data_IF_659431771398
#
_entry.id   IF_659431771398
#
_cell.length_a   1.000
_cell.length_b   1.000
_cell.length_c   1.000
_cell.angle_alpha   90.00
_cell.angle_beta   90.00
_cell.angle_gamma   90.00
#
_symmetry.space_group_name_H-M   'P 1'
#
loop_
_entity.id
_entity.type
_entity.pdbx_description
1 polymer ?
#
# COMPACT_ATOMS: atom_id res chain seq x y z
N UNK A 1 -8.08 30.01 -12.92
CA UNK A 1 -7.95 31.02 -11.51
C UNK A 1 -6.66 30.63 -10.72
N UNK A 2 -5.63 30.61 -11.65
CA UNK A 2 -4.07 30.82 -11.14
C UNK A 2 -3.23 31.58 -11.58
N UNK A 3 -3.71 33.05 -12.19
CA UNK A 3 -2.89 33.80 -12.66
C UNK A 3 -2.55 34.95 -11.75
N UNK A 4 -2.87 35.41 -10.42
CA UNK A 4 -3.11 36.28 -9.41
C UNK A 4 -1.97 35.95 -8.36
N UNK A 5 -1.01 34.67 -8.25
CA UNK A 5 0.00 34.44 -7.51
C UNK A 5 1.29 34.62 -8.60
N UNK A 6 2.09 35.71 -8.41
CA UNK A 6 3.69 35.29 -8.92
C UNK A 6 4.33 36.08 -8.28
N UNK A 7 5.19 35.06 -7.53
CA UNK A 7 6.11 35.93 -7.07
C UNK A 7 6.76 34.49 -5.35
N UNK A 8 6.13 33.30 -5.35
CA UNK A 8 6.42 32.89 -4.00
C UNK A 8 7.00 31.46 -4.56
N UNK A 9 7.63 30.81 -5.35
CA UNK A 9 8.31 29.86 -6.05
C UNK A 9 9.50 30.52 -7.09
N UNK A 10 10.73 30.63 -6.47
CA UNK A 10 12.01 30.85 -7.27
C UNK A 10 12.64 29.20 -7.61
N UNK A 11 12.62 29.49 -8.96
CA UNK A 11 13.58 28.16 -9.27
C UNK A 11 14.77 28.49 -9.02
N UNK A 12 15.98 27.71 -8.63
CA UNK A 12 17.16 27.85 -8.96
C UNK A 12 18.00 26.97 -9.70
N UNK A 13 19.14 27.17 -10.01
CA UNK A 13 20.09 26.73 -11.26
C UNK A 13 20.73 25.58 -10.90
N UNK A 14 20.82 24.99 -9.93
CA UNK A 14 21.08 23.78 -9.05
C UNK A 14 20.65 23.42 -8.15
N UNK A 15 20.57 22.19 -7.44
CA UNK A 15 20.53 22.24 -5.98
C UNK A 15 21.25 22.43 -4.93
N UNK A 16 22.93 22.68 -5.46
CA UNK A 16 23.92 23.10 -4.62
C UNK A 16 23.11 25.07 -4.22
N UNK A 17 22.94 25.54 -4.79
CA UNK A 17 22.25 27.05 -5.11
C UNK A 17 21.45 26.85 -3.78
N UNK A 18 20.13 26.15 -4.36
CA UNK A 18 18.73 26.02 -3.14
C UNK A 18 19.43 25.17 -1.54
N UNK A 19 20.38 24.52 -1.71
CA UNK A 19 21.08 24.19 -0.49
C UNK A 19 21.50 24.92 0.59
N UNK A 20 22.54 26.27 -0.15
CA UNK A 20 23.10 27.09 0.57
C UNK A 20 22.46 28.42 0.83
N UNK A 21 20.83 28.36 0.72
CA UNK A 21 20.27 29.29 0.94
C UNK A 21 18.57 29.39 1.84
N UNK A 22 18.61 27.67 1.87
CA UNK A 22 17.57 27.39 2.51
C UNK A 22 17.77 26.91 3.89
N UNK A 23 16.84 27.50 4.99
CA UNK A 23 17.08 27.28 6.09
C UNK A 23 16.05 25.67 6.25
N UNK A 24 15.24 25.34 5.72
CA UNK A 24 14.97 24.14 5.45
C UNK A 24 14.91 23.44 4.44
N UNK A 25 15.28 22.17 3.87
CA UNK A 25 15.34 21.43 2.72
C UNK A 25 14.67 20.04 2.94
N UNK A 26 13.58 20.23 1.90
CA UNK A 26 12.86 18.35 1.68
C UNK A 26 13.71 17.91 -0.03
N UNK A 27 13.87 16.85 0.63
CA UNK A 27 14.39 16.05 -0.60
C UNK A 27 13.22 15.19 -0.72
N UNK A 28 12.36 15.46 -2.18
CA UNK A 28 11.70 14.72 -2.71
C UNK A 28 11.38 14.09 -3.75
N UNK A 29 12.31 13.40 -3.46
CA UNK A 29 13.10 12.33 -5.49
C UNK A 29 12.51 11.24 -4.89
N UNK A 30 12.92 10.37 -6.25
CA UNK A 30 12.40 8.63 -5.61
C UNK A 30 13.55 8.10 -4.80
N UNK A 31 13.18 7.13 -4.12
CA UNK A 31 13.64 6.48 -3.28
C UNK A 31 14.94 5.59 -3.28
N UNK A 32 14.97 5.35 -4.83
CA UNK A 32 16.13 4.33 -5.34
C UNK A 32 17.52 5.66 -5.77
N UNK A 33 17.59 7.10 -5.83
CA UNK A 33 17.89 7.89 -6.05
C UNK A 33 18.12 8.86 -4.89
N UNK A 34 18.14 8.91 -3.86
CA UNK A 34 18.08 9.50 -2.77
C UNK A 34 19.34 9.79 -1.86
N UNK A 35 20.12 9.14 -2.22
CA UNK A 35 21.79 8.42 -2.20
C UNK A 35 22.76 9.61 -2.61
N UNK A 36 22.46 8.78 -4.21
CA UNK A 36 23.45 9.89 -5.03
C UNK A 36 22.71 11.38 -5.46
N UNK A 37 21.63 11.43 -4.86
CA UNK A 37 21.37 13.53 -4.99
C UNK A 37 21.60 14.31 -3.56
N UNK A 38 21.41 13.41 -2.42
CA UNK A 38 21.75 13.41 -1.11
C UNK A 38 23.85 13.86 -0.95
N UNK A 39 24.28 12.95 -1.96
CA UNK A 39 26.09 12.90 -1.94
C UNK A 39 26.19 13.79 -3.13
N UNK A 40 25.34 14.36 -3.89
CA UNK A 40 25.90 15.67 -4.85
C UNK A 40 25.23 16.62 -4.36
N UNK A 41 24.19 16.96 -3.41
CA UNK A 41 23.76 18.46 -3.09
C UNK A 41 24.01 18.82 -1.54
N UNK A 42 23.78 17.52 -0.83
CA UNK A 42 23.82 17.50 0.96
C UNK A 42 25.11 18.44 1.48
N UNK A 43 26.21 18.23 0.78
CA UNK A 43 27.36 18.96 1.31
C UNK A 43 27.62 20.46 1.28
N UNK A 44 26.54 20.66 0.14
CA UNK A 44 26.51 22.35 0.21
C UNK A 44 25.32 23.30 1.16
N UNK A 45 24.62 22.16 2.12
CA UNK A 45 23.72 22.61 2.74
C UNK A 45 24.33 23.82 3.99
N UNK A 46 23.54 25.31 4.31
CA UNK A 46 23.45 25.79 5.27
C UNK A 46 23.75 25.48 6.68
N UNK A 47 24.87 26.08 7.04
CA UNK A 47 25.21 25.82 8.57
C UNK A 47 24.33 25.97 9.65
N UNK A 48 23.69 25.02 10.14
CA UNK A 48 22.61 25.13 10.99
C UNK A 48 20.98 24.61 10.59
N UNK A 49 21.01 24.81 9.28
CA UNK A 49 19.76 24.45 8.24
C UNK A 49 19.42 22.82 8.72
N UNK A 50 17.74 22.71 8.75
CA UNK A 50 17.23 21.73 8.78
C UNK A 50 17.20 20.94 7.72
N UNK A 51 17.24 19.70 7.29
CA UNK A 51 17.28 18.96 6.53
C UNK A 51 16.58 17.78 6.45
N UNK A 52 15.30 17.32 5.61
CA UNK A 52 14.31 16.27 5.41
C UNK A 52 14.08 15.22 4.25
N UNK A 53 13.29 14.17 4.24
CA UNK A 53 13.36 13.53 3.35
C UNK A 53 11.77 13.59 3.03
N UNK A 54 10.63 13.39 1.91
CA UNK A 54 9.88 12.71 1.71
C UNK A 54 9.77 11.42 0.91
N UNK A 55 10.67 10.74 1.17
CA UNK A 55 10.60 9.24 0.50
C UNK A 55 9.47 8.49 1.34
N UNK A 56 9.20 7.33 0.57
CA UNK A 56 8.15 6.09 1.33
C UNK A 56 9.04 5.13 2.12
N UNK A 57 10.46 5.15 2.18
CA UNK A 57 10.96 4.20 2.88
C UNK A 57 12.55 5.18 4.09
N UNK A 58 12.33 5.51 5.20
CA UNK A 58 13.12 5.74 5.63
C UNK A 58 14.51 5.24 5.66
N UNK A 59 14.84 4.50 5.66
CA UNK A 59 16.02 3.43 6.06
C UNK A 59 16.87 4.19 5.37
N UNK A 60 16.91 3.97 3.60
CA UNK A 60 18.10 4.77 2.52
C UNK A 60 17.85 5.83 2.73
N UNK A 61 17.07 6.73 3.30
CA UNK A 61 17.16 8.33 3.34
C UNK A 61 17.61 8.75 4.67
N UNK A 62 17.68 7.90 5.66
CA UNK A 62 18.55 8.52 6.75
C UNK A 62 19.86 7.85 6.70
N UNK A 63 20.45 6.51 6.26
CA UNK A 63 21.56 6.30 5.13
C UNK A 63 22.34 7.65 4.77
N UNK A 64 21.80 7.81 4.14
CA UNK A 64 21.94 8.96 2.16
C UNK A 64 22.32 10.03 3.73
N UNK A 65 21.32 10.90 4.21
CA UNK A 65 21.90 11.91 5.44
C UNK A 65 22.78 11.48 6.37
N UNK A 66 22.83 10.36 6.89
CA UNK A 66 24.10 10.42 8.13
C UNK A 66 25.03 10.45 7.25
N UNK A 67 25.59 9.70 5.83
CA UNK A 67 26.51 9.60 5.42
C UNK A 67 27.19 10.95 4.72
N UNK A 68 26.32 11.78 3.85
CA UNK A 68 26.37 13.19 3.12
C UNK A 68 26.10 14.00 3.73
N UNK A 69 25.48 14.16 4.52
CA UNK A 69 25.05 15.64 5.23
C UNK A 69 26.54 16.07 6.42
N UNK A 70 26.43 17.46 6.17
CA UNK A 70 27.36 17.78 7.45
C UNK A 70 26.92 17.74 8.53
N UNK A 71 27.90 17.55 10.00
CA UNK A 71 27.76 16.94 11.60
C UNK A 71 26.54 18.66 12.14
N UNK A 72 26.96 19.63 11.63
CA UNK A 72 26.65 20.32 11.85
C UNK A 72 24.87 21.10 11.76
N UNK A 73 24.12 19.96 10.35
CA UNK A 73 22.79 20.12 10.30
C UNK A 73 22.02 19.19 11.14
N UNK A 74 20.79 19.97 11.31
CA UNK A 74 19.45 18.75 11.48
C UNK A 74 19.14 17.97 10.95
N UNK A 75 18.10 16.91 10.94
CA UNK A 75 17.34 15.90 10.28
C UNK A 75 16.05 15.70 11.01
N UNK A 76 15.43 16.45 10.38
CA UNK A 76 13.61 16.04 10.36
C UNK A 76 13.32 14.93 9.05
N UNK A 77 12.88 14.79 9.21
CA UNK A 77 11.95 13.91 7.78
C UNK A 77 10.64 13.95 7.86
N UNK A 78 9.93 13.72 7.14
CA UNK A 78 8.55 13.50 6.99
C UNK A 78 8.44 12.58 5.79
N UNK A 79 6.62 12.28 6.20
CA UNK A 79 6.35 11.19 4.76
C UNK A 79 4.41 11.42 4.83
N UNK A 80 3.95 12.24 3.85
CA UNK A 80 2.67 12.21 3.66
C UNK A 80 2.21 10.97 2.92
N UNK A 81 0.90 10.10 3.90
CA UNK A 81 0.88 8.96 3.65
C UNK A 81 -0.83 9.18 2.76
N UNK A 82 -0.59 10.06 1.41
CA UNK A 82 -1.88 9.99 0.47
C UNK A 82 -1.11 10.49 -0.54
N UNK A 83 -1.49 10.06 -1.55
CA UNK A 83 -0.74 9.71 -2.99
C UNK A 83 -0.88 11.59 -3.33
N UNK A 84 -0.63 11.52 -4.97
CA UNK A 84 -0.58 13.38 -5.67
C UNK A 84 -2.29 13.22 -5.93
N UNK A 85 -2.93 14.70 -5.44
CA UNK A 85 -4.01 15.31 -6.05
C UNK A 85 -5.07 14.83 -4.94
N UNK A 86 -4.61 14.03 -3.29
CA UNK A 86 -5.60 14.08 -2.35
C UNK A 86 -5.63 15.35 -1.81
N UNK A 87 -6.33 15.67 -0.96
CA UNK A 87 -6.32 16.62 -0.10
C UNK A 87 -5.65 16.56 1.16
N UNK A 88 -4.78 17.23 1.40
CA UNK A 88 -3.89 16.70 3.07
C UNK A 88 -4.87 16.32 4.35
N UNK A 89 -6.30 17.40 4.11
CA UNK A 89 -6.36 17.29 5.16
C UNK A 89 -7.13 16.46 6.21
N UNK A 90 -6.37 16.33 7.54
CA UNK A 90 -7.28 14.88 7.88
C UNK A 90 -6.54 13.69 7.27
N UNK A 91 -5.31 13.71 6.82
CA UNK A 91 -4.60 12.30 5.85
C UNK A 91 -3.73 12.76 7.11
N UNK A 92 -2.66 11.39 7.31
CA UNK A 92 -1.42 10.72 8.26
C UNK A 92 -0.90 11.78 7.82
N UNK A 93 0.09 12.77 8.22
CA UNK A 93 1.47 12.84 7.46
C UNK A 93 2.44 12.59 9.35
N UNK A 94 3.66 11.69 8.51
CA UNK A 94 4.67 11.21 10.02
C UNK A 94 5.65 12.26 9.96
N UNK A 95 5.69 12.97 11.16
CA UNK A 95 6.97 13.58 11.00
C UNK A 95 7.92 12.76 12.26
N UNK A 96 9.41 12.71 11.49
CA UNK A 96 10.26 12.10 12.09
C UNK A 96 11.76 12.63 12.55
N UNK A 97 11.89 13.30 14.18
CA UNK A 97 13.05 13.72 14.15
C UNK A 97 14.39 12.94 14.57
N UNK A 98 15.15 12.77 13.66
CA UNK A 98 16.24 11.59 13.39
C UNK A 98 17.37 12.28 14.63
N UNK A 99 17.97 13.70 14.20
CA UNK A 99 19.02 14.09 14.33
C UNK A 99 18.68 15.77 14.72
N UNK A 100 17.94 16.21 15.87
CA UNK A 100 17.80 17.68 15.90
C UNK A 100 17.37 18.08 17.60
N UNK A 101 17.06 19.19 17.72
CA UNK A 101 16.72 19.59 19.02
C UNK A 101 15.10 19.32 19.15
N UNK A 102 14.57 20.29 20.16
CA UNK A 102 13.29 20.63 20.00
C UNK A 102 12.25 21.44 19.34
N UNK A 103 13.76 22.26 19.66
CA UNK A 103 12.98 23.63 19.02
C UNK A 103 12.92 24.04 17.48
N UNK A 104 13.66 23.29 17.05
CA UNK A 104 14.04 22.49 15.48
C UNK A 104 12.52 21.49 14.78
N UNK A 105 12.51 20.94 15.53
CA UNK A 105 11.25 19.66 15.37
C UNK A 105 9.98 20.78 15.24
N UNK A 106 9.83 21.16 16.81
CA UNK A 106 8.79 22.67 16.60
C UNK A 106 8.56 23.18 15.39
N UNK A 107 9.35 24.28 14.73
CA UNK A 107 9.63 24.42 13.67
C UNK A 107 9.35 24.06 12.68
N UNK A 108 9.45 22.94 12.31
CA UNK A 108 9.06 22.09 10.98
C UNK A 108 7.43 21.47 11.31
N UNK A 109 7.42 21.42 12.60
CA UNK A 109 6.21 20.69 12.84
C UNK A 109 4.93 22.03 12.49
N UNK A 110 5.19 23.37 12.93
CA UNK A 110 4.86 24.34 12.46
C UNK A 110 4.49 24.76 10.79
N UNK A 111 5.50 24.71 10.18
CA UNK A 111 5.25 24.38 8.79
C UNK A 111 4.28 24.21 8.26
N UNK A 112 4.67 22.59 8.74
CA UNK A 112 3.30 21.50 8.09
C UNK A 112 2.15 22.01 9.11
N UNK A 113 1.87 22.52 9.83
CA UNK A 113 0.41 22.82 10.04
C UNK A 113 -0.41 23.42 9.16
N UNK A 114 0.19 24.12 8.69
CA UNK A 114 -0.65 24.94 7.54
C UNK A 114 -1.62 23.58 6.38
N UNK A 115 -1.09 22.36 6.11
CA UNK A 115 -1.67 21.11 5.45
C UNK A 115 -3.04 20.98 6.09
N UNK A 116 -3.04 20.73 7.34
CA UNK A 116 -4.25 20.37 8.36
C UNK A 116 -4.00 18.53 8.21
N UNK A 117 -2.93 18.10 7.94
CA UNK A 117 -3.05 16.78 8.34
C UNK A 117 -2.90 16.43 9.95
N UNK A 118 -3.11 15.05 9.68
CA UNK A 118 -3.00 14.52 11.20
C UNK A 118 -1.44 14.24 11.52
N UNK A 119 -0.84 15.10 12.29
CA UNK A 119 0.72 14.66 12.10
C UNK A 119 0.77 13.24 13.11
N UNK A 120 1.20 12.22 12.69
CA UNK A 120 1.72 11.63 13.32
C UNK A 120 3.45 11.67 13.63
N UNK A 121 3.72 11.16 15.33
CA UNK A 121 5.26 10.91 15.66
C UNK A 121 5.56 9.42 15.60
N UNK A 122 7.17 9.30 14.95
CA UNK A 122 7.30 8.11 14.97
C UNK A 122 8.92 8.33 14.49
N UNK A 123 9.87 7.01 15.35
CA UNK A 123 11.40 6.78 14.42
C UNK A 123 11.15 6.54 13.42
N UNK A 124 12.57 6.44 12.50
CA UNK A 124 12.82 5.72 11.04
C UNK A 124 12.39 4.31 11.24
N UNK A 125 12.18 3.61 12.30
CA UNK A 125 12.57 2.15 12.61
C UNK A 125 11.13 1.87 12.68
N UNK A 126 10.51 2.64 13.05
CA UNK A 126 8.72 2.40 13.53
C UNK A 126 7.94 2.49 11.74
N UNK A 127 8.38 3.89 11.63
CA UNK A 127 7.82 4.11 10.57
C UNK A 127 7.96 2.77 8.89
N UNK A 128 9.13 2.48 8.93
CA UNK A 128 9.37 1.47 7.89
C UNK A 128 8.85 0.18 8.33
N UNK A 129 8.59 -0.18 9.83
CA UNK A 129 7.87 -1.17 9.96
C UNK A 129 6.58 -1.07 9.71
N UNK A 130 5.61 -0.12 10.05
CA UNK A 130 4.43 0.05 10.13
C UNK A 130 4.28 0.76 8.63
N UNK A 131 5.11 1.02 7.42
CA UNK A 131 4.26 0.98 6.25
C UNK A 131 4.45 -0.29 5.40
N UNK A 132 5.47 -0.98 6.05
CA UNK A 132 5.78 -2.53 5.37
C UNK A 132 4.18 -2.82 6.17
N UNK A 133 3.99 -3.12 7.28
CA UNK A 133 2.81 -3.81 7.85
C UNK A 133 0.95 -3.33 6.79
N UNK A 134 1.23 -2.08 6.79
CA UNK A 134 0.26 -1.37 5.92
C UNK A 134 0.18 -1.54 4.35
N UNK A 135 1.50 -1.39 3.93
CA UNK A 135 1.09 -0.95 2.34
C UNK A 135 2.00 -2.40 1.78
N UNK A 136 3.34 -2.70 1.87
CA UNK A 136 3.78 -3.48 1.09
C UNK A 136 2.97 -5.00 0.88
N UNK A 137 2.64 -5.70 1.51
CA UNK A 137 1.92 -6.80 1.08
C UNK A 137 0.78 -6.49 0.47
N UNK A 138 -0.48 -5.70 0.92
CA UNK A 138 -1.13 -4.87 -0.04
C UNK A 138 -1.15 -4.10 -1.33
N UNK A 139 -0.64 -4.25 -1.51
CA UNK A 139 0.38 -3.75 -3.21
C UNK A 139 1.19 -4.89 -3.51
N UNK A 140 1.55 -5.82 -2.87
CA UNK A 140 2.16 -6.85 -3.76
C UNK A 140 0.66 -8.03 -4.05
N UNK A 141 -0.23 -7.80 -3.14
CA UNK A 141 -1.43 -8.93 -3.52
C UNK A 141 -2.31 -8.61 -4.59
N UNK A 142 -2.50 -6.99 -4.76
CA UNK A 142 -3.00 -6.21 -6.27
C UNK A 142 -2.48 -6.00 -7.17
N UNK A 143 -1.21 -6.12 -6.84
CA UNK A 143 -0.18 -6.32 -8.11
C UNK A 143 0.19 -7.84 -8.87
N UNK A 144 0.04 -8.69 -7.83
CA UNK A 144 -0.65 -10.03 -8.66
C UNK A 144 -1.93 -10.71 -9.10
N UNK A 145 -2.85 -9.85 -8.59
CA UNK A 145 -4.14 -9.72 -9.16
C UNK A 145 -3.87 -9.20 -10.38
N UNK A 146 -3.56 -7.76 -11.13
CA UNK A 146 -3.68 -7.41 -12.20
C UNK A 146 -2.52 -8.13 -12.97
N UNK A 147 -1.51 -8.92 -12.28
CA UNK A 147 -0.53 -10.06 -13.40
C UNK A 147 -1.28 -10.86 -13.35
N UNK A 148 -2.14 -11.89 -13.34
CA UNK A 148 -3.36 -13.00 -13.41
C UNK A 148 -4.32 -12.59 -13.98
N UNK A 149 -4.71 -11.34 -14.19
CA UNK A 149 -5.74 -10.85 -15.08
C UNK A 149 -5.26 -10.64 -16.50
N UNK A 150 -4.15 -9.93 -16.26
CA UNK A 150 -3.01 -10.09 -17.78
C UNK A 150 -2.47 -10.92 -17.84
N UNK A 151 -2.39 -12.19 -17.40
CA UNK A 151 -1.91 -13.60 -18.48
C UNK A 151 -3.24 -14.11 -18.51
N UNK A 152 -4.22 -13.93 -17.69
CA UNK A 152 -5.43 -14.63 -18.54
C UNK A 152 -6.43 -13.99 -19.89
N UNK A 153 -5.65 -12.94 -20.34
CA UNK A 153 -6.59 -11.98 -20.94
C UNK A 153 -7.26 -11.61 -20.65
N UNK A 154 -8.11 -11.28 -19.48
CA UNK A 154 -9.59 -10.76 -19.12
C UNK A 154 -9.33 -9.32 -18.38
N UNK A 155 -10.67 -8.46 -18.91
CA UNK A 155 -11.02 -7.32 -17.62
C UNK A 155 -11.97 -8.13 -16.76
N UNK A 156 -11.20 -8.16 -15.40
CA UNK A 156 -12.52 -9.09 -14.59
C UNK A 156 -13.61 -8.41 -14.43
N UNK A 157 -13.45 -6.60 -14.94
CA UNK A 157 -15.59 -6.35 -14.96
C UNK A 157 -16.05 -6.50 -16.01
N UNK A 158 -15.64 -7.24 -17.20
CA UNK A 158 -16.18 -7.74 -18.33
C UNK A 158 -16.49 -9.39 -18.00
N UNK A 159 -16.46 -9.84 -16.97
CA UNK A 159 -16.92 -11.39 -16.63
C UNK A 159 -17.45 -11.18 -15.09
N UNK A 160 -18.45 -11.95 -15.53
CA UNK A 160 -19.77 -11.79 -14.26
C UNK A 160 -19.03 -12.49 -13.23
N UNK A 161 -17.85 -13.22 -13.32
CA UNK A 161 -17.14 -14.01 -11.82
C UNK A 161 -16.28 -12.63 -11.00
N UNK A 162 -16.45 -11.59 -11.22
CA UNK A 162 -15.79 -10.17 -10.09
C UNK A 162 -16.56 -8.79 -10.24
N UNK A 163 -18.25 -9.10 -10.64
CA UNK A 163 -18.70 -8.09 -10.06
C UNK A 163 -19.30 -8.09 -8.79
N UNK A 164 -19.36 -7.43 -8.10
CA UNK A 164 -19.89 -7.10 -6.64
C UNK A 164 -19.36 -7.17 -5.58
N UNK A 165 -20.11 -6.86 -4.52
CA UNK A 165 -19.19 -6.46 -2.98
C UNK A 165 -17.17 -6.53 -3.00
N UNK A 166 -16.82 -7.41 -2.51
CA UNK A 166 -15.53 -7.65 -2.15
C UNK A 166 -14.66 -7.55 -3.48
N UNK A 167 -15.03 -8.06 -4.77
CA UNK A 167 -14.31 -7.56 -6.13
C UNK A 167 -14.54 -6.36 -6.24
N UNK A 168 -15.73 -5.50 -6.11
CA UNK A 168 -15.75 -4.63 -6.72
C UNK A 168 -13.91 -3.24 -5.93
N UNK A 169 -13.98 -3.94 -4.64
CA UNK A 169 -12.57 -3.17 -3.95
C UNK A 169 -11.91 -3.28 -4.88
N UNK A 170 -11.25 -5.01 -4.85
CA UNK A 170 -10.38 -5.56 -4.95
C UNK A 170 -9.58 -4.73 -6.62
N UNK A 171 -10.70 -4.62 -7.87
CA UNK A 171 -10.79 -4.41 -8.71
C UNK A 171 -10.35 -2.38 -8.61
N UNK A 172 -10.54 -1.72 -8.02
CA UNK A 172 -10.90 -0.34 -8.13
C UNK A 172 -9.29 -0.24 -7.83
N UNK A 173 -9.10 -0.91 -7.00
CA UNK A 173 -7.49 -0.94 -5.72
C UNK A 173 -6.48 -1.12 -7.31
N UNK A 174 -6.48 -2.50 -7.56
CA UNK A 174 -5.50 -3.40 -8.51
C UNK A 174 -5.23 -2.08 -9.66
N UNK A 175 -6.58 -1.30 -10.49
CA UNK A 175 -6.57 -0.37 -11.38
C UNK A 175 -5.95 0.50 -10.67
N UNK A 176 -6.48 1.27 -9.62
CA UNK A 176 -5.14 2.43 -9.10
C UNK A 176 -4.45 2.38 -9.02
N UNK A 177 -3.61 1.19 -8.90
CA UNK A 177 -1.81 0.63 -8.36
C UNK A 177 -1.53 1.06 -9.65
N UNK A 178 -1.99 0.66 -10.44
CA UNK A 178 -1.73 0.23 -12.19
C UNK A 178 -1.69 1.84 -12.74
N UNK A 179 -2.62 2.50 -12.45
CA UNK A 179 -2.72 3.76 -13.05
C UNK A 179 -1.69 4.45 -12.28
N UNK A 180 -0.84 4.34 -11.58
CA UNK A 180 0.16 5.28 -10.54
C UNK A 180 1.74 4.82 -11.41
N UNK A 181 2.40 5.25 -11.13
CA UNK A 181 4.03 5.05 -11.10
C UNK A 181 4.53 4.01 -10.60
N UNK A 182 5.44 3.02 -11.13
CA UNK A 182 5.96 1.54 -10.96
C UNK A 182 7.16 1.91 -9.61
N UNK A 183 7.55 2.79 -10.23
CA UNK A 183 9.21 3.16 -8.78
C UNK A 183 8.43 3.44 -7.03
N UNK A 184 7.43 3.58 -7.28
CA UNK A 184 6.38 4.04 -5.84
C UNK A 184 6.25 2.82 -5.24
N UNK A 185 5.81 1.97 -6.08
CA UNK A 185 5.89 0.64 -5.50
C UNK A 185 7.00 -0.22 -4.99
N UNK A 186 7.61 -0.18 -6.07
CA UNK A 186 9.19 -0.71 -6.11
C UNK A 186 10.25 -0.08 -5.14
N UNK A 187 10.14 0.67 -5.09
CA UNK A 187 11.05 1.48 -3.90
C UNK A 187 10.70 1.19 -2.58
N UNK A 188 9.34 1.19 -2.11
CA UNK A 188 8.68 0.81 -0.41
C UNK A 188 9.26 -1.05 -0.93
N UNK A 189 8.84 -1.38 -1.69
CA UNK A 189 8.88 -3.10 -1.86
C UNK A 189 10.68 -3.63 -1.77
N UNK A 190 11.12 -2.94 -2.35
CA UNK A 190 12.31 -3.61 -2.60
C UNK A 190 13.61 -2.84 -1.26
N UNK A 191 13.44 -1.41 -1.08
CA UNK A 191 14.32 -0.94 -0.11
C UNK A 191 13.99 -0.91 1.13
N UNK A 192 12.77 -1.40 2.08
CA UNK A 192 12.28 -1.69 3.11
C UNK A 192 12.79 -3.63 3.74
N UNK A 193 13.56 -3.49 4.40
CA UNK A 193 13.93 -5.21 4.31
C UNK A 193 12.69 -5.87 5.06
N UNK A 194 11.62 -4.56 6.49
CA UNK A 194 10.86 -5.53 6.65
C UNK A 194 9.20 -5.90 5.62
N UNK A 195 9.29 -4.84 4.43
CA UNK A 195 8.59 -5.24 3.33
C UNK A 195 8.90 -6.83 2.31
N UNK A 196 10.16 -6.86 2.26
CA UNK A 196 11.21 -8.23 1.96
C UNK A 196 10.62 -9.16 2.73
N UNK A 197 10.06 -9.12 4.09
CA UNK A 197 10.04 -10.37 4.38
C UNK A 197 8.30 -10.97 4.31
N UNK A 198 7.52 -10.09 4.26
CA UNK A 198 6.40 -10.00 4.41
C UNK A 198 5.97 -10.06 3.27
N UNK A 199 6.40 -9.17 1.85
CA UNK A 199 6.17 -10.00 0.42
C UNK A 199 6.40 -11.61 0.25
N UNK A 200 7.66 -11.66 0.75
CA UNK A 200 7.84 -13.42 0.96
C UNK A 200 6.82 -14.15 1.78
N UNK A 201 6.83 -14.20 2.83
CA UNK A 201 5.97 -15.13 3.46
C UNK A 201 4.27 -14.92 2.70
N UNK A 202 4.13 -13.41 1.97
CA UNK A 202 2.65 -13.68 1.79
C UNK A 202 2.62 -14.65 0.14
N UNK A 203 3.41 -14.61 -0.48
CA UNK A 203 3.68 -15.50 -1.55
C UNK A 203 3.88 -16.78 -1.27
N UNK A 204 4.21 -17.55 -0.20
CA UNK A 204 4.25 -18.59 0.75
C UNK A 204 2.86 -19.13 1.00
N UNK A 205 2.24 -18.07 2.15
CA UNK A 205 1.01 -18.28 2.05
C UNK A 205 -0.22 -18.77 1.07
N UNK A 206 0.22 -17.71 -0.16
CA UNK A 206 -0.53 -18.30 -1.21
C UNK A 206 -0.30 -19.62 -1.69
N UNK A 207 1.42 -19.80 -1.85
CA UNK A 207 1.17 -20.77 -2.20
C UNK A 207 0.84 -22.31 -1.89
N UNK A 208 1.06 -22.39 -0.42
CA UNK A 208 0.66 -22.89 0.88
C UNK A 208 -1.37 -23.26 0.55
N UNK A 209 -1.33 -22.28 0.78
CA UNK A 209 -2.84 -22.31 0.64
C UNK A 209 -4.02 -22.65 -0.48
N UNK A 210 -3.14 -22.54 -1.89
CA UNK A 210 -3.08 -22.43 -3.47
C UNK A 210 -3.59 -24.14 -3.45
N UNK A 211 -2.03 -25.12 -2.90
CA UNK A 211 -1.65 -26.67 -2.88
C UNK A 211 -2.92 -26.95 -1.70
N UNK A 212 -3.03 -26.92 -0.67
CA UNK A 212 -4.15 -27.31 0.16
C UNK A 212 -5.38 -27.40 -0.71
N UNK A 213 -5.69 -26.56 -1.66
CA UNK A 213 -7.15 -26.38 -2.15
C UNK A 213 -6.72 -27.82 -3.51
N UNK A 214 -5.68 -27.68 -4.27
CA UNK A 214 -5.61 -28.14 -5.34
C UNK A 214 -5.38 -30.06 -4.78
N UNK A 215 -4.95 -30.11 -3.58
CA UNK A 215 -5.06 -31.58 -2.68
C UNK A 215 -6.58 -31.84 -2.42
N UNK A 216 -7.15 -31.19 -1.98
CA UNK A 216 -8.88 -31.28 -1.73
C UNK A 216 -8.82 -31.41 -0.19
N UNK A 217 -7.78 -30.99 0.30
CA UNK A 217 -7.07 -31.17 1.47
C UNK A 217 -8.46 -29.91 2.83
N UNK A 218 -9.54 -30.46 2.14
CA UNK A 218 -10.51 -29.22 3.10
C UNK A 218 -10.39 -29.16 5.08
N UNK A 219 -10.11 -30.35 5.26
CA UNK A 219 -10.15 -30.33 6.90
C UNK A 219 -8.54 -29.57 7.46
N UNK A 220 -7.62 -30.12 6.64
CA UNK A 220 -6.04 -29.16 7.03
C UNK A 220 -6.04 -27.28 6.69
N UNK A 221 -7.15 -27.21 5.09
CA UNK A 221 -7.52 -25.78 5.02
C UNK A 221 -8.12 -24.93 5.88
N UNK A 222 -9.35 -25.71 6.49
CA UNK A 222 -10.28 -25.30 7.27
C UNK A 222 -9.55 -24.36 8.86
N UNK A 223 -8.39 -25.76 9.64
CA UNK A 223 -7.94 -25.45 10.51
C UNK A 223 -7.28 -24.83 10.61
N UNK A 224 -6.54 -24.11 9.36
CA UNK A 224 -5.50 -23.19 8.92
C UNK A 224 -5.89 -21.73 9.10
N UNK A 225 -7.05 -21.67 8.09
CA UNK A 225 -8.02 -20.50 7.84
C UNK A 225 -8.52 -20.19 9.35
N UNK A 226 -9.27 -21.02 10.03
CA UNK A 226 -9.97 -20.36 11.63
C UNK A 226 -8.55 -20.36 12.20
N UNK A 227 -7.23 -21.07 12.29
CA UNK A 227 -6.39 -20.46 13.29
C UNK A 227 -6.00 -19.45 13.25
N UNK A 228 -5.13 -18.80 11.50
CA UNK A 228 -5.61 -17.61 11.37
C UNK A 228 -6.52 -16.60 11.90
N UNK A 229 -7.74 -16.77 11.49
CA UNK A 229 -8.65 -15.75 11.80
C UNK A 229 -8.85 -15.30 13.54
N UNK A 230 -8.14 -16.48 14.23
CA UNK A 230 -8.27 -16.36 15.58
C UNK A 230 -7.40 -15.40 16.24
N UNK A 231 -5.93 -15.93 15.73
CA UNK A 231 -4.82 -15.19 15.94
C UNK A 231 -5.12 -13.64 15.18
N UNK A 232 -5.34 -13.32 14.31
CA UNK A 232 -5.71 -11.86 13.77
C UNK A 232 -6.73 -11.26 14.15
N UNK A 233 -7.63 -11.86 14.55
CA UNK A 233 -9.55 -10.79 14.75
C UNK A 233 -10.10 -11.68 16.29
N UNK A 234 -9.35 -12.78 17.05
CA UNK A 234 -9.61 -13.30 18.23
C UNK A 234 -10.09 -12.10 18.94
N UNK A 235 -9.29 -10.91 18.75
CA UNK A 235 -9.50 -9.86 20.37
C UNK A 235 -10.36 -8.90 20.33
N UNK A 236 -11.50 -9.17 18.67
CA UNK A 236 -12.27 -7.93 18.59
C UNK A 236 -13.80 -8.94 18.95
N UNK A 237 -14.87 -8.13 19.05
CA UNK A 237 -15.95 -8.63 20.15
C UNK A 237 -17.05 -8.82 18.46
N UNK A 238 -18.01 -9.86 18.29
CA UNK A 238 -18.53 -10.13 17.48
C UNK A 238 -19.53 -8.84 17.35
N UNK A 239 -19.92 -8.41 18.21
CA UNK A 239 -20.65 -6.85 18.14
C UNK A 239 -19.98 -5.61 17.70
N UNK A 240 -18.63 -5.38 17.45
CA UNK A 240 -17.80 -4.36 16.91
C UNK A 240 -18.29 -4.18 15.13
N UNK A 241 -18.74 -3.31 15.48
CA UNK A 241 -18.94 -2.18 14.60
C UNK A 241 -17.42 -2.83 13.05
N UNK A 242 -18.11 -3.63 12.01
CA UNK A 242 -17.33 -3.52 10.62
C UNK A 242 -16.85 -2.58 9.86
N UNK A 243 -15.71 -2.78 9.47
CA UNK A 243 -14.97 -0.90 8.72
C UNK A 243 -15.48 -1.15 7.60
N UNK A 244 -16.47 -2.20 7.46
CA UNK A 244 -17.39 -1.96 5.72
C UNK A 244 -18.90 -2.69 5.84
N UNK A 245 -19.71 -2.29 5.19
CA UNK A 245 -20.53 -2.73 5.02
C UNK A 245 -21.65 -2.96 3.75
N UNK A 246 -22.21 -3.94 3.34
CA UNK A 246 -22.77 -4.55 2.04
C UNK A 246 -23.32 -3.64 1.47
N UNK A 247 -23.83 -2.80 1.79
CA UNK A 247 -24.19 -1.59 0.76
C UNK A 247 -23.12 -0.38 0.25
N UNK A 248 -22.07 -0.42 1.00
CA UNK A 248 -20.86 0.32 1.05
C UNK A 248 -19.76 -0.19 -0.23
N UNK A 249 -20.02 -1.37 -0.55
CA UNK A 249 -19.06 -2.38 -0.88
C UNK A 249 -19.90 -2.27 -2.61
N UNK A 250 -21.21 -2.70 -2.55
CA UNK A 250 -22.13 -2.70 -4.14
C UNK A 250 -21.58 -1.51 -4.65
N UNK A 251 -22.43 -0.50 -3.83
CA UNK A 251 -22.15 1.17 -4.29
C UNK A 251 -20.52 1.62 -5.80
N UNK A 252 -20.35 0.87 -5.45
CA UNK A 252 -18.68 1.11 -6.45
C UNK A 252 -18.31 0.30 -7.63
N UNK A 253 -19.57 -0.77 -8.34
CA UNK A 253 -19.50 -1.74 -9.31
C UNK A 253 -19.15 -0.70 -10.84
N UNK A 254 -18.08 -1.17 -11.08
CA UNK A 254 -17.81 -0.88 -12.70
C UNK A 254 -18.39 -1.81 -13.55
N UNK A 255 -19.16 -2.27 -13.52
CA UNK A 255 -20.19 -3.02 -14.07
C UNK A 255 -21.50 -3.25 -13.77
N UNK A 256 -22.28 -3.83 -14.60
CA UNK A 256 -23.45 -4.72 -14.04
C UNK A 256 -23.58 -5.53 -12.56
N UNK A 257 -24.14 -5.29 -11.31
CA UNK A 257 -24.54 -6.19 -10.47
C UNK A 257 -25.58 -7.32 -10.90
N UNK A 258 -24.49 -8.52 -10.74
CA UNK A 258 -25.40 -9.50 -11.25
C UNK A 258 -26.72 -9.44 -10.11
N UNK A 259 -28.12 -10.30 -10.11
CA UNK A 259 -28.95 -10.75 -9.20
C UNK A 259 -28.39 -11.60 -8.80
N UNK A 260 -27.70 -12.39 -8.85
CA UNK A 260 -26.87 -13.51 -7.56
C UNK A 260 -25.27 -13.57 -7.89
N UNK A 261 -24.56 -13.10 -6.78
CA UNK A 261 -23.67 -13.53 -7.02
C UNK A 261 -22.70 -14.51 -7.02
N UNK A 262 -21.94 -14.20 -7.66
CA UNK A 262 -21.08 -16.08 -7.67
C UNK A 262 -20.31 -16.36 -6.44
N UNK A 263 -19.87 -17.61 -5.70
CA UNK A 263 -19.00 -17.87 -4.65
C UNK A 263 -17.73 -17.96 -5.25
N UNK A 264 -16.52 -17.14 -4.50
CA UNK A 264 -15.25 -17.14 -4.48
C UNK A 264 -14.48 -17.69 -3.26
N UNK A 265 -13.36 -18.44 -3.98
CA UNK A 265 -13.00 -19.13 -2.31
C UNK A 265 -11.66 -17.51 -1.77
N UNK A 266 -11.62 -16.79 -2.60
CA UNK A 266 -10.75 -15.42 -2.05
C UNK A 266 -9.66 -15.81 -1.94
N UNK A 267 -8.59 -16.79 -2.36
CA UNK A 267 -7.33 -17.03 -2.10
C UNK A 267 -6.55 -15.67 -1.87
N UNK A 268 -6.70 -14.70 -2.30
CA UNK A 268 -6.07 -13.16 -2.08
C UNK A 268 -6.21 -13.10 -0.64
N UNK A 269 -7.14 -13.08 -0.05
CA UNK A 269 -7.70 -12.63 1.38
C UNK A 269 -7.49 -13.72 2.13
N UNK A 270 -7.43 -15.46 2.03
CA UNK A 270 -7.16 -15.88 3.04
C UNK A 270 -5.90 -16.19 3.17
N UNK A 271 -4.93 -16.10 2.32
CA UNK A 271 -3.59 -15.65 2.26
C UNK A 271 -2.79 -14.61 2.66
N UNK A 272 -3.66 -13.61 2.84
CA UNK A 272 -3.46 -12.22 3.39
C UNK A 272 -3.51 -12.37 5.07
N UNK A 273 -4.30 -12.92 5.43
CA UNK A 273 -4.67 -13.24 7.15
C UNK A 273 -4.05 -14.61 7.74
N UNK A 274 -3.64 -15.47 6.44
CA UNK A 274 -2.55 -16.50 6.97
C UNK A 274 -0.91 -15.94 6.95
N UNK A 275 -0.76 -15.14 6.48
CA UNK A 275 0.45 -14.36 6.13
C UNK A 275 0.71 -13.41 7.52
N UNK A 276 -0.58 -12.66 8.13
CA UNK A 276 -0.56 -12.09 9.18
C UNK A 276 -0.21 -12.95 10.35
N UNK A 277 -1.03 -14.05 10.30
CA UNK A 277 -0.90 -14.85 11.67
C UNK A 277 0.90 -15.33 11.44
N UNK A 278 1.18 -15.97 10.86
CA UNK A 278 2.48 -16.54 10.95
C UNK A 278 3.57 -15.37 10.86
N UNK A 279 3.59 -14.04 10.68
CA UNK A 279 4.32 -13.01 10.93
C UNK A 279 4.05 -12.44 12.59
N UNK A 280 2.83 -13.22 12.91
CA UNK A 280 2.49 -12.44 14.17
C UNK A 280 1.67 -10.89 14.25
N UNK A 281 1.70 -10.48 13.06
CA UNK A 281 0.97 -8.93 12.87
C UNK A 281 -0.44 -8.67 13.26
N UNK A 282 -0.64 -7.71 13.88
CA UNK A 282 -2.17 -7.26 14.31
C UNK A 282 -2.46 -6.17 13.35
N UNK A 283 -3.32 -5.80 11.85
CA UNK A 283 -3.24 -4.99 11.13
C UNK A 283 -3.43 -3.98 12.09
N UNK A 284 -4.59 -4.27 13.10
CA UNK A 284 -5.33 -2.57 13.93
C UNK A 284 -4.31 -1.80 14.59
N UNK A 285 -3.04 -2.83 14.69
CA UNK A 285 -2.17 -1.87 16.47
C UNK A 285 -1.39 -0.99 14.97
N UNK A 286 -1.18 -1.17 13.93
CA UNK A 286 -0.96 0.16 12.82
C UNK A 286 -2.12 0.90 11.89
N UNK A 287 -2.63 1.24 12.23
CA UNK A 287 -4.06 1.97 11.75
C UNK A 287 -3.86 3.36 11.50
N UNK A 288 -2.98 3.91 12.08
CA UNK A 288 -2.58 5.10 12.46
C UNK A 288 -1.66 5.70 11.20
N UNK A 289 -1.42 5.09 10.58
CA UNK A 289 -1.04 4.97 9.05
C UNK A 289 -0.94 4.31 8.08
N UNK A 290 -2.56 4.37 8.35
CA UNK A 290 -3.50 3.75 7.37
C UNK A 290 -3.58 4.45 6.20
N UNK A 291 -3.35 4.23 4.67
CA UNK A 291 -3.81 4.57 3.57
C UNK A 291 -5.18 4.11 3.29
N UNK A 292 -5.33 4.90 2.52
CA UNK A 292 -6.99 4.92 1.94
C UNK A 292 -7.25 3.19 1.49
N UNK A 293 -5.92 2.56 0.50
CA UNK A 293 -6.13 1.69 -0.07
C UNK A 293 -6.18 0.13 1.34
N UNK A 294 -5.38 0.58 2.11
CA UNK A 294 -4.62 -0.66 2.82
C UNK A 294 -5.91 -0.60 4.57
N UNK A 295 -6.96 0.48 4.39
CA UNK A 295 -8.04 0.11 4.96
C UNK A 295 -9.13 -0.14 3.98
N UNK A 296 -9.60 -0.22 2.92
CA UNK A 296 -10.24 -0.86 1.99
C UNK A 296 -10.21 -2.25 2.00
N UNK A 297 -8.58 -2.85 1.60
CA UNK A 297 -8.10 -3.77 2.07
C UNK A 297 -8.72 -4.83 3.42
N UNK A 298 -7.72 -4.44 4.25
CA UNK A 298 -8.34 -5.22 5.74
C UNK A 298 -9.99 -4.41 6.15
N UNK A 299 -10.54 -3.78 5.07
CA UNK A 299 -11.96 -3.86 5.55
C UNK A 299 -13.12 -5.37 4.83
N UNK A 300 -12.54 -5.23 3.58
CA UNK A 300 -13.09 -6.48 3.20
C UNK A 300 -12.42 -7.74 3.46
N UNK A 301 -11.40 -8.05 3.98
CA UNK A 301 -10.87 -9.34 4.81
C UNK A 301 -11.58 -9.36 6.23
N UNK A 302 -11.51 -8.21 6.99
CA UNK A 302 -12.47 -8.40 8.17
C UNK A 302 -13.85 -8.63 7.59
N UNK A 303 -14.34 -8.33 6.53
CA UNK A 303 -15.93 -8.87 5.91
C UNK A 303 -16.11 -10.02 6.02
N UNK A 304 -14.88 -10.79 5.45
CA UNK A 304 -15.08 -12.08 5.00
C UNK A 304 -14.89 -13.03 6.04
N UNK A 305 -13.53 -12.43 6.80
CA UNK A 305 -13.62 -13.23 8.58
C UNK A 305 -14.28 -13.40 9.53
N UNK A 306 -15.25 -12.22 9.62
CA UNK A 306 -15.97 -12.10 10.50
C UNK A 306 -17.86 -12.23 10.40
N UNK A 307 -17.63 -12.78 8.99
CA UNK A 307 -19.40 -13.66 8.63
C UNK A 307 -18.47 -14.43 8.89
N UNK A 308 -19.17 -15.70 9.65
CA UNK A 308 -18.97 -17.54 9.48
C UNK A 308 -19.39 -17.87 8.13
N UNK A 309 -20.51 -17.65 7.61
CA UNK A 309 -21.06 -18.66 6.93
C UNK A 309 -20.75 -18.08 5.52
N UNK A 310 -20.13 -16.87 4.92
CA UNK A 310 -19.20 -16.59 4.50
C UNK A 310 -17.93 -17.04 4.32
N UNK A 311 -17.67 -17.02 5.19
CA UNK A 311 -16.30 -18.34 5.57
C UNK A 311 -15.97 -19.20 5.06
N UNK A 312 -16.99 -20.25 5.61
CA UNK A 312 -17.42 -21.26 5.59
C UNK A 312 -17.27 -21.94 3.81
N UNK A 313 -18.01 -20.77 3.46
CA UNK A 313 -18.46 -20.84 2.02
C UNK A 313 -17.13 -20.50 1.13
N UNK A 314 -16.45 -19.65 1.66
CA UNK A 314 -15.38 -19.80 0.56
C UNK A 314 -14.00 -20.79 1.25
N UNK A 315 -13.92 -21.47 2.29
CA UNK A 315 -13.59 -22.82 2.20
C UNK A 315 -14.07 -23.64 1.43
N UNK A 316 -15.20 -24.16 1.38
CA UNK A 316 -16.18 -25.10 0.45
C UNK A 316 -15.76 -24.69 -0.84
N UNK A 317 -15.93 -23.48 -1.62
CA UNK A 317 -15.99 -23.49 -3.02
C UNK A 317 -14.20 -23.35 -3.08
N UNK A 318 -12.94 -23.52 -2.12
CA UNK A 318 -11.92 -23.67 -2.17
C UNK A 318 -11.46 -24.82 -2.70
N UNK A 319 -12.22 -25.94 -2.39
CA UNK A 319 -12.15 -27.60 -2.31
C UNK A 319 -12.88 -27.78 -3.55
N UNK A 320 -14.29 -27.74 -3.33
CA UNK A 320 -15.42 -28.04 -4.54
C UNK A 320 -15.46 -27.53 -5.96
N UNK A 321 -15.29 -26.36 -5.79
CA UNK A 321 -15.81 -24.95 -7.08
C UNK A 321 -13.79 -25.26 -7.63
N UNK A 322 -14.84 -24.94 -9.49
CA UNK A 322 -13.14 -24.92 -10.30
C UNK A 322 -12.98 -23.78 -11.09
N UNK A 323 -14.49 -22.85 -10.92
CA UNK A 323 -14.51 -21.43 -11.28
C UNK A 323 -13.36 -20.71 -11.46
N UNK A 324 -12.75 -20.50 -10.39
CA UNK A 324 -11.37 -19.20 -10.38
C UNK A 324 -9.89 -20.75 -10.24
N UNK A 325 -10.22 -21.46 -10.50
CA UNK A 325 -8.72 -22.56 -10.16
C UNK A 325 -7.72 -21.85 -11.53
N UNK A 326 -7.93 -21.08 -12.17
CA UNK A 326 -7.00 -21.16 -13.31
C UNK A 326 -6.54 -19.35 -13.01
N UNK A 327 -7.57 -18.74 -12.39
CA UNK A 327 -7.23 -17.22 -11.87
C UNK A 327 -6.37 -17.53 -10.73
N UNK A 328 -6.82 -18.28 -10.23
CA UNK A 328 -6.01 -18.81 -8.59
C UNK A 328 -4.45 -19.42 -8.44
N UNK A 329 -4.21 -20.10 -9.96
CA UNK A 329 -2.99 -20.41 -10.51
C UNK A 329 -1.99 -19.35 -10.76
N UNK A 330 -2.42 -18.57 -11.80
CA UNK A 330 -1.98 -17.28 -12.07
C UNK A 330 -1.21 -16.22 -11.16
N UNK A 331 -2.07 -16.14 -9.91
CA UNK A 331 -2.21 -15.66 -9.03
C UNK A 331 -1.17 -15.43 -7.97
N UNK A 332 -0.83 -17.47 -8.16
CA UNK A 332 -0.02 -18.15 -6.96
C UNK A 332 1.39 -17.51 -7.66
N UNK A 333 1.26 -18.01 -9.09
CA UNK A 333 2.84 -17.42 -9.76
C UNK A 333 3.33 -16.10 -9.80
N UNK A 334 2.13 -15.21 -9.86
CA UNK A 334 2.54 -13.68 -9.79
C UNK A 334 2.76 -13.23 -8.52
N UNK A 335 2.35 -14.13 -7.79
CA UNK A 335 2.87 -13.47 -6.10
C UNK A 335 4.59 -13.92 -5.96
N UNK A 336 4.50 -15.19 -6.49
CA UNK A 336 6.27 -15.63 -6.00
C UNK A 336 6.74 -15.01 -7.06
N UNK A 337 6.47 -14.36 -8.19
CA UNK A 337 7.26 -13.61 -9.43
C UNK A 337 7.81 -12.39 -8.52
N UNK A 338 6.49 -11.53 -7.89
CA UNK A 338 6.91 -10.11 -7.32
C UNK A 338 7.74 -10.34 -6.21
N UNK A 339 7.66 -11.54 -5.42
CA UNK A 339 8.31 -11.89 -4.25
C UNK A 339 10.05 -11.80 -4.41
N UNK A 340 10.25 -12.86 -5.83
CA UNK A 340 11.11 -12.93 -6.12
C UNK A 340 12.46 -11.45 -6.87
N UNK A 341 11.61 -10.58 -7.49
CA UNK A 341 12.14 -9.47 -8.01
C UNK A 341 12.32 -9.01 -6.97
N UNK A 342 11.50 -8.82 -5.89
CA UNK A 342 11.67 -8.10 -4.69
C UNK A 342 12.86 -8.41 -3.59
N UNK A 343 13.18 -9.91 -3.72
CA UNK A 343 14.14 -10.25 -2.75
C UNK A 343 15.63 -9.96 -3.65
N UNK A 344 15.23 -9.88 -4.94
CA UNK A 344 16.23 -9.79 -5.65
C UNK A 344 16.97 -8.05 -5.84
N UNK A 345 16.39 -7.24 -4.91
CA UNK A 345 16.49 -5.95 -5.62
C UNK A 345 15.99 -5.54 -7.03
N UNK A 346 15.71 -6.72 -7.92
CA UNK A 346 15.83 -6.27 -9.54
C UNK A 346 14.78 -5.00 -9.88
N UNK A 347 15.15 -3.51 -9.74
CA UNK A 347 14.56 -2.74 -9.91
C UNK A 347 13.88 -2.56 -11.64
N UNK A 348 14.53 -3.02 -12.39
CA UNK A 348 14.58 -2.63 -13.88
C UNK A 348 13.17 -4.23 -14.44
N UNK A 349 13.24 -5.50 -13.82
CA UNK A 349 12.88 -6.14 -13.78
C UNK A 349 11.28 -6.16 -13.06
N UNK A 350 11.20 -5.33 -12.15
CA UNK A 350 10.31 -5.02 -11.50
C UNK A 350 9.43 -3.81 -12.33
N UNK A 351 10.13 -3.08 -13.04
CA UNK A 351 10.28 -2.07 -13.93
C UNK A 351 8.77 -2.66 -15.24
N UNK A 352 10.02 -3.64 -15.87
CA UNK A 352 9.48 -3.90 -16.67
C UNK A 352 8.51 -4.83 -17.24
N UNK A 353 7.99 -5.37 -15.76
CA UNK A 353 6.75 -6.46 -15.64
C UNK A 353 5.61 -5.38 -15.30
N UNK A 354 5.81 -4.20 -14.50
CA UNK A 354 4.65 -3.58 -14.34
C UNK A 354 4.65 -2.49 -15.38
N UNK A 355 4.93 -2.06 -15.93
CA UNK A 355 4.98 -1.47 -17.24
C UNK A 355 4.47 -2.14 -17.72
N UNK A 356 4.51 -3.37 -18.18
CA UNK A 356 3.77 -4.32 -19.43
C UNK A 356 2.59 -4.64 -18.93
N UNK A 357 2.08 -5.21 -17.76
CA UNK A 357 0.79 -5.43 -17.30
C UNK A 357 -0.06 -3.49 -17.31
N UNK A 358 0.49 -2.83 -16.78
CA UNK A 358 -0.17 -1.34 -17.09
C UNK A 358 -0.48 -1.08 -18.22
N UNK A 359 0.38 -1.20 -19.21
CA UNK A 359 0.10 -0.98 -20.73
C UNK A 359 -1.60 -1.72 -21.12
N UNK A 360 -1.48 -3.08 -21.00
CA UNK A 360 -2.35 -3.95 -20.90
C UNK A 360 -4.01 -2.93 -20.22
N UNK A 361 -3.78 -2.69 -19.33
CA UNK A 361 -4.85 -2.07 -18.34
C UNK A 361 -5.04 -0.22 -18.94
N UNK A 362 -3.84 0.24 -19.21
CA UNK A 362 -4.07 1.85 -19.93
C UNK A 362 -5.23 2.16 -20.59
N UNK A 363 -5.70 1.40 -21.61
CA UNK A 363 -7.44 1.56 -22.39
C UNK A 363 -8.66 1.85 -20.99
N UNK A 364 -7.98 1.68 -20.30
CA UNK A 364 -8.95 1.32 -18.86
C UNK A 364 -9.08 2.11 -17.86
N UNK A 365 -7.81 2.74 -17.85
CA UNK A 365 -7.91 3.76 -16.48
C UNK A 365 -8.52 4.83 -16.53
N UNK A 366 -8.81 5.47 -17.68
CA UNK A 366 -10.20 7.06 -17.60
C UNK A 366 -11.04 6.93 -16.69
N UNK A 367 -11.63 5.63 -17.12
CA UNK A 367 -13.37 4.91 -16.51
C UNK A 367 -12.91 4.72 -14.63
N UNK A 368 -11.99 4.00 -14.45
CA UNK A 368 -11.39 3.17 -13.64
C UNK A 368 -11.09 4.34 -12.42
N UNK A 369 -10.09 4.90 -12.83
CA UNK A 369 -9.30 6.09 -12.01
C UNK A 369 -10.98 7.10 -11.11
N UNK A 370 -11.96 7.41 -11.96
CA UNK A 370 -13.10 8.13 -11.73
C UNK A 370 -13.92 7.01 -10.85
N UNK A 371 -14.41 6.17 -10.58
CA UNK A 371 -14.91 5.00 -10.19
C UNK A 371 -14.00 5.13 -8.46
N UNK A 372 -12.70 4.88 -8.60
CA UNK A 372 -11.61 4.61 -7.48
C UNK A 372 -11.50 5.72 -7.04
N UNK A 373 -11.51 6.94 -7.61
CA UNK A 373 -11.84 7.92 -6.37
C UNK A 373 -12.92 8.54 -5.83
N UNK A 374 -13.85 8.17 -6.42
CA UNK A 374 -15.57 8.11 -5.92
C UNK A 374 -15.71 7.54 -4.70
N UNK A 375 -15.22 5.88 -4.92
CA UNK A 375 -15.28 5.24 -3.92
C UNK A 375 -14.34 5.43 -2.52
N UNK A 376 -13.02 5.94 -2.83
CA UNK A 376 -12.21 6.65 -1.71
C UNK A 376 -12.69 7.65 -1.12
N UNK A 377 -13.23 8.48 -1.56
CA UNK A 377 -14.22 10.13 -0.86
C UNK A 377 -15.05 9.66 -0.21
N UNK A 378 -15.99 8.65 -1.11
CA UNK A 378 -17.76 8.47 -0.16
C UNK A 378 -17.36 7.55 1.17
N UNK A 379 -16.36 6.66 0.96
CA UNK A 379 -15.81 5.93 2.04
C UNK A 379 -15.16 6.68 3.16
N UNK A 380 -14.23 7.78 2.73
CA UNK A 380 -13.59 8.40 3.56
C UNK A 380 -14.87 9.41 4.52
N UNK A 381 -15.90 9.92 3.66
CA UNK A 381 -16.43 10.65 4.22
C UNK A 381 -17.35 9.60 5.76
N UNK A 382 -17.67 8.53 5.01
CA UNK A 382 -18.53 7.61 6.08
C UNK A 382 -18.22 6.76 6.97
N UNK A 383 -16.56 7.12 6.96
CA UNK A 383 -15.77 6.02 8.12
C UNK A 383 -15.11 7.47 9.31
N UNK A 384 -15.33 8.58 8.88
CA UNK A 384 -14.84 9.85 9.84
C UNK A 384 -15.86 9.66 10.81
N UNK A 385 -17.34 8.94 11.02
CA UNK A 385 -18.21 9.25 12.02
C UNK A 385 -17.92 8.62 13.16
#
# INVERSE_FOLDING_TARGET
MLRSLQRTVEIMRSGHAVSRCSDYIIYSVEAKNIDAVVKAFGPSTKLGAIVGGQTSCKTPEIEAFETHLPEDVSIISCHSLHGPGVDPKGQPLVLIKHRASDAEFAFVESVFACLGSKHVYLTSEQHDRITADTQAVTHAAFLSMGAAWAANNQFPWETARYIGGIENVKMNITLRIYSNKWHVYAGLAILNPAAQKQIKQYAESVTELFKLMLAGNREELATRVHTARKAVFGGIRDDDELLLRDELLDQFSLGQIPEKRLKNNHLSLLAMVDCWWKLGIVPYDHMICSTPPSRMWLGITEYLFRKPALLEEAIDTAINDNTFRADDLEFTFAARDWSSRVSLGNFDGYRQKFEGIQKYFEPRFPEASKVGNEMIKTILEKTKS
#
